data_IF_006935282741
#
_entry.id   IF_006935282741
#
_cell.length_a   1.000
_cell.length_b   1.000
_cell.length_c   1.000
_cell.angle_alpha   90.00
_cell.angle_beta   90.00
_cell.angle_gamma   90.00
#
_symmetry.space_group_name_H-M   'P 1'
#
loop_
_entity.id
_entity.type
_entity.pdbx_description
1 polymer ?
#
# COMPACT_ATOMS: atom_id res chain seq x y z
N UNK A 1 -31.18 -18.78 4.84
CA UNK A 1 -30.90 -17.63 5.25
C UNK A 1 -29.89 -16.79 6.52
N UNK A 2 -29.95 -17.02 7.14
CA UNK A 2 -29.22 -16.55 8.34
C UNK A 2 -28.06 -16.72 9.24
N UNK A 3 -27.75 -18.01 8.92
CA UNK A 3 -26.56 -18.31 9.24
C UNK A 3 -25.65 -18.02 8.35
N UNK A 4 -25.30 -17.68 7.06
CA UNK A 4 -24.04 -17.34 6.02
C UNK A 4 -23.88 -15.80 6.18
N UNK A 5 -25.03 -15.24 7.60
CA UNK A 5 -24.41 -13.74 7.61
C UNK A 5 -23.56 -13.78 8.77
N UNK A 6 -23.69 -14.51 9.71
CA UNK A 6 -22.98 -14.59 10.83
C UNK A 6 -21.72 -15.05 10.61
N UNK A 7 -21.52 -15.79 9.75
CA UNK A 7 -20.29 -16.61 9.24
C UNK A 7 -18.98 -15.01 8.61
N UNK A 8 -19.80 -14.66 7.55
CA UNK A 8 -19.14 -13.68 7.02
C UNK A 8 -18.91 -12.22 8.06
N UNK A 9 -19.51 -12.24 9.08
CA UNK A 9 -19.43 -10.89 10.04
C UNK A 9 -18.24 -11.67 11.07
N UNK A 10 -17.74 -12.52 11.15
CA UNK A 10 -16.74 -13.21 12.26
C UNK A 10 -15.39 -12.97 10.84
N UNK A 11 -15.80 -13.42 9.66
CA UNK A 11 -14.91 -13.39 8.63
C UNK A 11 -13.96 -11.69 8.77
N UNK A 12 -14.75 -11.30 8.66
CA UNK A 12 -14.54 -9.66 8.76
C UNK A 12 -14.02 -9.40 10.11
N UNK A 13 -14.69 -9.36 11.06
CA UNK A 13 -13.91 -9.26 12.16
C UNK A 13 -12.46 -10.06 12.63
N UNK A 14 -12.03 -10.93 11.57
CA UNK A 14 -10.36 -11.72 11.62
C UNK A 14 -9.75 -10.78 10.75
N UNK A 15 -10.35 -10.33 10.21
CA UNK A 15 -9.67 -9.04 8.76
C UNK A 15 -9.25 -7.90 9.73
N UNK A 16 -10.11 -7.02 10.63
CA UNK A 16 -10.14 -5.77 10.88
C UNK A 16 -9.04 -5.39 12.34
N UNK A 17 -8.43 -6.18 12.69
CA UNK A 17 -7.62 -5.96 13.72
C UNK A 17 -6.29 -6.44 13.73
N UNK A 18 -5.66 -5.93 12.87
CA UNK A 18 -4.04 -5.93 12.80
C UNK A 18 -3.51 -4.38 13.64
N UNK A 19 -2.91 -5.16 15.11
CA UNK A 19 -2.55 -4.53 16.18
C UNK A 19 -1.34 -3.25 15.78
N UNK A 20 -0.84 -3.68 14.68
CA UNK A 20 0.59 -3.00 14.21
C UNK A 20 0.14 -1.95 12.60
N UNK A 21 -1.22 -1.99 12.14
CA UNK A 21 -1.56 -1.08 11.45
C UNK A 21 -1.44 0.49 11.77
N UNK A 22 -1.54 0.75 13.00
CA UNK A 22 -1.20 2.31 13.48
C UNK A 22 0.36 2.33 13.04
N UNK A 23 1.24 1.77 13.41
CA UNK A 23 2.79 2.35 12.94
C UNK A 23 3.03 2.35 10.92
N UNK A 24 1.61 2.04 10.51
CA UNK A 24 2.24 2.76 8.79
C UNK A 24 2.20 3.93 8.54
N UNK A 25 3.53 4.42 8.35
CA UNK A 25 3.67 5.97 7.91
C UNK A 25 3.56 6.46 6.35
N UNK A 26 2.63 7.00 6.02
CA UNK A 26 2.43 7.51 4.41
C UNK A 26 3.07 8.03 4.00
N UNK A 27 3.58 8.88 4.48
CA UNK A 27 4.38 10.10 3.71
C UNK A 27 5.63 9.51 3.41
N UNK A 28 6.44 8.59 4.14
CA UNK A 28 7.45 7.84 3.51
C UNK A 28 7.47 6.86 1.92
N UNK A 29 6.25 6.53 2.04
CA UNK A 29 5.96 5.51 0.93
C UNK A 29 5.53 6.37 -0.39
N UNK A 30 7.28 6.16 -1.32
CA UNK A 30 7.49 6.46 -2.55
C UNK A 30 7.19 5.18 -3.74
N UNK A 31 5.78 4.68 -4.25
CA UNK A 31 5.90 3.92 -5.22
C UNK A 31 6.65 4.29 -6.54
N UNK A 32 7.15 5.61 -6.56
CA UNK A 32 7.22 6.45 -8.05
C UNK A 32 8.54 5.52 -8.64
N UNK A 33 9.52 4.55 -7.39
CA UNK A 33 10.62 4.16 -7.91
C UNK A 33 10.56 2.39 -8.50
N UNK A 34 11.65 2.23 -9.00
CA UNK A 34 11.99 0.89 -9.34
C UNK A 34 11.37 -0.42 -8.21
N UNK A 35 10.50 -1.31 -8.83
CA UNK A 35 10.05 -2.41 -7.54
C UNK A 35 11.45 -3.30 -7.77
N UNK A 36 12.22 -3.26 -7.20
CA UNK A 36 13.53 -4.25 -6.88
C UNK A 36 13.56 -4.24 -5.41
N UNK A 37 14.40 -5.38 -5.26
CA UNK A 37 14.39 -5.33 -3.73
C UNK A 37 16.11 -4.34 -3.43
N UNK A 38 15.95 -4.14 -2.46
CA UNK A 38 16.89 -2.85 -2.06
C UNK A 38 17.83 -3.73 -1.62
N UNK A 39 18.07 -4.72 -1.08
CA UNK A 39 19.21 -6.47 -0.87
C UNK A 39 19.44 -6.81 -2.52
N UNK A 40 18.76 -7.61 -3.04
CA UNK A 40 19.01 -9.09 -3.71
C UNK A 40 18.79 -8.09 -5.20
N UNK A 41 18.16 -7.25 -5.40
CA UNK A 41 17.99 -6.44 -6.96
C UNK A 41 17.25 -7.39 -7.60
N UNK A 42 16.53 -8.49 -7.43
CA UNK A 42 15.48 -8.85 -8.75
C UNK A 42 14.13 -8.89 -8.20
N UNK A 43 13.36 -8.65 -9.06
CA UNK A 43 11.79 -8.61 -8.95
C UNK A 43 11.10 -8.95 -8.83
N UNK A 44 11.19 -10.76 -8.95
CA UNK A 44 10.37 -11.29 -8.02
C UNK A 44 10.01 -11.40 -6.72
N UNK A 45 8.43 -11.41 -6.73
CA UNK A 45 7.65 -11.86 -5.11
C UNK A 45 8.55 -10.18 -4.23
N UNK A 46 8.44 -9.35 -4.94
CA UNK A 46 9.00 -7.69 -3.71
C UNK A 46 7.88 -7.58 -3.15
N UNK A 47 7.87 -7.51 -2.00
CA UNK A 47 7.13 -6.49 -0.85
C UNK A 47 7.84 -5.40 0.01
N UNK A 48 6.64 -4.48 -0.36
CA UNK A 48 7.22 -2.70 0.38
C UNK A 48 6.96 -2.91 1.84
N UNK A 49 8.04 -2.71 2.67
CA UNK A 49 7.39 -1.94 3.87
C UNK A 49 6.63 -1.02 4.14
N UNK A 50 5.48 -1.54 4.73
CA UNK A 50 4.36 -0.13 5.06
C UNK A 50 5.00 1.18 6.11
N UNK A 51 6.01 1.11 6.71
CA UNK A 51 6.33 1.88 8.23
C UNK A 51 7.75 2.71 7.36
N UNK A 52 8.45 1.75 6.43
CA UNK A 52 9.84 2.62 6.55
C UNK A 52 10.09 2.89 5.03
N UNK A 53 8.97 2.55 3.79
CA UNK A 53 8.96 2.31 2.83
C UNK A 53 9.95 1.39 1.61
N UNK A 54 10.60 0.49 2.31
CA UNK A 54 11.92 -0.05 1.61
C UNK A 54 11.41 -1.34 1.01
N UNK A 55 12.16 -1.65 -0.02
CA UNK A 55 11.42 -2.85 -0.70
C UNK A 55 12.61 -4.01 -0.25
N UNK A 56 11.71 -5.16 -0.10
CA UNK A 56 12.46 -6.47 0.09
C UNK A 56 11.84 -7.98 -0.47
N UNK A 57 12.58 -8.92 -0.75
CA UNK A 57 11.86 -9.54 -1.71
C UNK A 57 11.83 -10.96 -0.71
N UNK A 58 10.69 -11.57 -1.24
CA UNK A 58 9.89 -12.85 -0.62
C UNK A 58 9.42 -12.94 0.86
N UNK A 59 8.92 -13.50 1.24
CA UNK A 59 7.85 -13.65 2.55
C UNK A 59 7.86 -14.68 3.46
N UNK A 60 9.23 -15.54 2.94
CA UNK A 60 9.26 -17.15 3.75
C UNK A 60 10.18 -16.53 4.92
N UNK A 61 10.17 -17.42 6.23
CA UNK A 61 11.25 -17.26 7.37
C UNK A 61 12.87 -17.32 6.86
N UNK A 62 13.00 -17.51 5.64
CA UNK A 62 14.41 -16.95 5.75
C UNK A 62 14.41 -15.80 4.63
N UNK A 63 13.13 -14.80 4.11
CA UNK A 63 13.38 -14.22 3.39
C UNK A 63 13.26 -12.68 3.79
N UNK A 64 14.06 -11.56 2.77
CA UNK A 64 14.56 -10.10 3.69
C UNK A 64 13.61 -9.48 4.49
N UNK A 65 11.95 -9.79 4.28
CA UNK A 65 11.03 -9.28 4.32
C UNK A 65 10.86 -9.82 5.83
N UNK A 66 10.79 -11.13 5.98
CA UNK A 66 10.71 -11.66 7.73
C UNK A 66 12.11 -10.89 8.85
N UNK A 67 13.24 -11.08 8.34
CA UNK A 67 13.94 -10.48 8.78
C UNK A 67 14.06 -9.21 9.60
N UNK A 68 13.64 -8.58 8.12
CA UNK A 68 13.53 -6.97 8.84
C UNK A 68 12.36 -6.35 9.52
N UNK A 69 11.27 -7.89 9.60
CA UNK A 69 10.12 -7.36 10.53
C UNK A 69 10.65 -7.33 11.86
N UNK A 70 11.25 -8.64 12.04
CA UNK A 70 11.81 -8.80 13.41
C UNK A 70 13.20 -7.93 14.61
N UNK A 71 13.90 -7.46 12.87
CA UNK A 71 14.65 -6.20 13.14
C UNK A 71 14.25 -5.17 13.48
N UNK A 72 13.44 -4.60 12.92
CA UNK A 72 13.08 -3.00 12.77
C UNK A 72 11.85 -3.08 13.30
N UNK A 73 10.99 -3.73 13.92
CA UNK A 73 9.37 -4.29 14.50
C UNK A 73 8.60 -3.76 13.44
N UNK A 74 9.00 -4.00 12.00
CA UNK A 74 7.64 -3.56 11.00
C UNK A 74 7.19 -4.61 10.59
N UNK A 75 5.75 -4.76 10.65
CA UNK A 75 5.12 -6.05 10.93
C UNK A 75 4.03 -5.71 9.68
N UNK A 76 4.09 -4.90 8.83
CA UNK A 76 3.30 -4.61 7.64
C UNK A 76 3.73 -4.47 6.49
N UNK A 77 3.23 -5.16 5.62
CA UNK A 77 4.02 -5.06 3.97
C UNK A 77 2.97 -5.20 3.08
N UNK A 78 3.19 -4.74 2.18
CA UNK A 78 2.31 -4.96 1.15
C UNK A 78 2.87 -5.79 -0.18
N UNK A 79 2.83 -6.21 -1.16
CA UNK A 79 2.82 -6.95 -2.05
C UNK A 79 2.67 -5.88 -3.44
N UNK A 80 4.06 -5.78 -4.40
CA UNK A 80 3.98 -4.81 -5.06
C UNK A 80 3.02 -5.79 -6.75
N UNK A 81 3.19 -6.53 -6.39
CA UNK A 81 2.55 -7.63 -7.81
C UNK A 81 1.01 -7.66 -7.67
N UNK A 82 0.61 -8.47 -6.20
CA UNK A 82 -0.73 -8.76 -6.03
C UNK A 82 -1.58 -7.68 -5.13
N UNK A 83 -0.99 -6.57 -5.00
CA UNK A 83 -1.39 -5.39 -4.39
C UNK A 83 -2.24 -5.75 -2.70
N UNK A 84 -1.70 -7.19 -2.44
CA UNK A 84 -2.21 -7.51 -1.38
C UNK A 84 -1.37 -7.18 0.12
N UNK A 85 -2.25 -7.07 0.99
CA UNK A 85 -1.15 -6.75 2.36
C UNK A 85 -0.91 -7.96 3.22
N UNK A 86 0.30 -8.06 3.93
CA UNK A 86 0.42 -9.26 4.53
C UNK A 86 1.62 -8.86 5.87
N UNK A 87 0.82 -9.65 7.13
CA UNK A 87 1.72 -9.81 8.03
C UNK A 87 3.10 -10.35 8.05
N UNK A 88 4.35 -10.51 7.78
CA UNK A 88 4.70 -11.81 7.41
C UNK A 88 5.73 -12.21 8.81
N UNK A 89 5.20 -11.93 9.92
CA UNK A 89 5.40 -12.83 11.39
C UNK A 89 4.38 -13.59 11.68
N UNK A 90 2.83 -13.22 11.15
CA UNK A 90 1.85 -14.07 11.32
C UNK A 90 1.41 -14.79 9.84
N UNK A 91 2.09 -14.52 8.75
CA UNK A 91 1.92 -14.92 7.38
C UNK A 91 0.56 -14.43 6.71
N UNK A 92 -0.40 -14.10 8.01
CA UNK A 92 -1.58 -13.38 7.77
C UNK A 92 -1.73 -12.27 6.52
N UNK A 93 -2.96 -12.59 5.71
CA UNK A 93 -3.23 -11.31 5.16
C UNK A 93 -4.06 -10.26 5.93
N UNK A 94 -3.90 -8.87 5.84
CA UNK A 94 -4.31 -7.74 6.28
C UNK A 94 -5.06 -7.34 5.15
N UNK A 95 -6.80 -7.34 5.48
CA UNK A 95 -7.84 -6.52 4.79
C UNK A 95 -8.42 -5.56 5.39
N UNK A 96 -8.23 -4.39 5.47
CA UNK A 96 -7.96 -2.98 6.14
C UNK A 96 -8.73 -1.94 4.73
N UNK A 97 -9.76 -1.27 5.09
CA UNK A 97 -10.43 0.07 4.54
C UNK A 97 -9.34 1.31 4.21
N UNK A 98 -8.78 0.87 5.93
CA UNK A 98 -7.47 1.84 5.53
C UNK A 98 -6.31 2.65 4.83
N UNK A 99 -6.24 1.31 4.12
CA UNK A 99 -5.05 0.75 3.09
C UNK A 99 -5.65 0.99 1.95
N UNK A 100 -6.58 1.32 1.68
CA UNK A 100 -6.88 1.66 0.17
C UNK A 100 -6.26 2.08 -0.61
N UNK A 101 -6.50 3.80 0.31
CA UNK A 101 -5.30 4.93 -0.24
C UNK A 101 -4.10 4.17 -0.63
N UNK A 102 -3.87 3.67 -0.02
CA UNK A 102 -2.07 3.06 -0.47
C UNK A 102 -2.07 2.36 -1.91
N UNK A 103 -2.99 1.30 -1.63
CA UNK A 103 -3.31 0.98 -3.21
C UNK A 103 -3.53 1.50 -3.91
N UNK A 104 -4.39 2.43 -3.60
CA UNK A 104 -4.93 3.49 -5.43
C UNK A 104 -3.08 4.49 -5.26
N UNK A 105 -2.37 4.56 -4.89
CA UNK A 105 -1.28 5.08 -4.76
C UNK A 105 -0.54 4.08 -5.80
N UNK A 106 -0.04 2.89 -5.31
CA UNK A 106 0.50 1.91 -6.17
C UNK A 106 -0.11 2.05 -7.34
N UNK A 107 -1.46 1.75 -7.30
CA UNK A 107 -1.87 1.15 -8.83
C UNK A 107 -3.08 2.25 -9.02
N UNK A 108 -2.81 3.16 -9.57
CA UNK A 108 -4.16 3.87 -9.74
C UNK A 108 -5.38 3.57 -10.86
N UNK A 109 -6.44 2.98 -10.27
CA UNK A 109 -7.77 2.26 -11.12
C UNK A 109 -8.77 3.51 -10.89
N UNK A 110 -9.23 4.17 -12.67
CA UNK A 110 -9.99 4.65 -12.37
C UNK A 110 -11.35 3.86 -13.55
N UNK A 111 -12.53 4.81 -13.18
CA UNK A 111 -13.70 3.78 -13.50
C UNK A 111 -13.86 4.89 -15.00
N UNK A 112 -14.91 4.27 -15.57
CA UNK A 112 -14.49 4.95 -17.34
C UNK A 112 -15.09 6.18 -17.40
N UNK A 113 -15.87 6.73 -15.77
CA UNK A 113 -17.46 7.51 -15.80
C UNK A 113 -16.06 8.58 -15.06
N UNK A 114 -14.85 7.80 -13.93
CA UNK A 114 -14.00 8.82 -13.90
C UNK A 114 -13.39 9.57 -14.44
N UNK A 115 -12.71 9.10 -15.35
CA UNK A 115 -12.05 9.25 -16.74
C UNK A 115 -12.67 11.00 -17.60
N UNK A 116 -14.23 10.27 -17.53
CA UNK A 116 -14.99 11.13 -18.56
C UNK A 116 -15.10 12.45 -17.61
N UNK A 117 -14.79 12.55 -16.83
CA UNK A 117 -15.29 13.47 -15.69
C UNK A 117 -14.25 14.29 -15.53
N UNK A 118 -12.61 13.93 -16.12
CA UNK A 118 -11.47 13.92 -15.33
C UNK A 118 -11.19 15.29 -15.93
N UNK A 119 -11.88 16.07 -17.11
CA UNK A 119 -10.75 17.31 -17.88
C UNK A 119 -12.32 18.33 -17.43
N UNK A 120 -13.19 17.67 -16.91
CA UNK A 120 -14.64 18.91 -16.36
C UNK A 120 -14.07 19.18 -15.07
N UNK A 121 -13.65 17.82 -14.18
CA UNK A 121 -13.02 18.94 -12.95
C UNK A 121 -11.82 19.53 -12.76
N UNK A 122 -12.06 20.98 -12.77
CA UNK A 122 -11.02 22.00 -12.59
C UNK A 122 -10.55 22.13 -10.41
N UNK A 123 -11.12 20.96 -9.63
CA UNK A 123 -10.89 21.38 -8.41
C UNK A 123 -9.78 20.88 -8.01
N UNK A 124 -8.61 21.80 -7.68
CA UNK A 124 -7.77 21.67 -6.74
C UNK A 124 -7.75 20.17 -5.54
N UNK A 125 -6.84 19.28 -6.09
CA UNK A 125 -6.75 18.43 -5.11
C UNK A 125 -5.59 18.44 -3.79
N UNK A 126 -5.62 18.16 -2.60
CA UNK A 126 -4.55 18.10 -1.87
C UNK A 126 -4.01 16.92 -1.73
N UNK A 127 -2.59 17.08 -1.66
CA UNK A 127 -1.82 16.05 -1.62
C UNK A 127 -1.22 16.11 -0.31
N UNK A 128 -0.59 14.91 0.26
CA UNK A 128 0.04 14.45 1.95
C UNK A 128 0.46 15.41 2.21
N UNK A 129 1.24 16.18 1.69
CA UNK A 129 2.22 17.05 2.03
C UNK A 129 1.50 18.37 2.95
N UNK A 130 0.06 18.47 2.34
CA UNK A 130 -0.60 19.86 2.06
C UNK A 130 -0.98 20.62 1.28
N UNK A 131 -0.05 20.55 0.59
CA UNK A 131 -0.13 21.16 -1.05
C UNK A 131 -1.04 20.86 -1.88
N UNK A 132 -1.63 21.58 -3.03
CA UNK A 132 -2.53 21.59 -3.55
C UNK A 132 -2.32 21.51 -4.55
N UNK A 133 -2.71 20.62 -5.68
CA UNK A 133 -2.55 20.25 -6.82
C UNK A 133 -4.01 20.50 -8.00
N UNK A 134 -3.43 20.51 -9.28
CA UNK A 134 -4.66 19.74 -10.32
C UNK A 134 -4.44 18.44 -10.55
N UNK A 135 -5.35 17.33 -10.83
CA UNK A 135 -5.04 16.44 -10.80
C UNK A 135 -4.87 16.58 -12.70
N UNK A 136 -3.61 15.77 -13.29
CA UNK A 136 -3.51 16.05 -14.88
C UNK A 136 -2.12 17.11 -15.28
N UNK A 137 -2.46 17.90 -13.69
CA UNK A 137 -0.64 19.12 -14.34
C UNK A 137 0.42 18.53 -13.44
N UNK A 138 1.24 18.39 -13.62
CA UNK A 138 2.77 18.34 -13.13
C UNK A 138 3.84 19.86 -12.94
N UNK A 139 3.67 20.56 -12.64
CA UNK A 139 4.16 22.05 -12.28
C UNK A 139 5.93 21.04 -12.16
N UNK A 140 6.70 20.95 -13.12
CA UNK A 140 8.00 20.68 -13.06
C UNK A 140 8.48 21.85 -12.53
N UNK A 141 9.16 22.18 -11.64
CA UNK A 141 9.87 23.45 -10.92
C UNK A 141 11.26 23.71 -11.54
N UNK A 142 11.58 23.91 -12.77
CA UNK A 142 12.38 23.64 -13.64
C UNK A 142 12.72 24.71 -14.64
N UNK A 143 11.36 25.57 -14.57
CA UNK A 143 11.71 26.73 -15.62
C UNK A 143 11.41 28.02 -14.92
N UNK A 144 12.61 28.25 -13.76
CA UNK A 144 13.05 29.46 -13.34
C UNK A 144 14.75 29.51 -14.02
#
# INVERSE_FOLDING_TARGET
MRMKKRERERERERERDCPYLDNVDRQVLNFDFEKFCSISLPNLNVYACLVCGKYYQGRGLKSHAYTHSLEAGHHVYINLETEKVYCPADGCEINDPSLHDIRHVLNPRFSREQVLHLDENRQWSRALDGSNYLPGMLFNSRDS
#
